data_IF_709989188761
#
_entry.id   IF_709989188761
#
_cell.length_a   1.000
_cell.length_b   1.000
_cell.length_c   1.000
_cell.angle_alpha   90.00
_cell.angle_beta   90.00
_cell.angle_gamma   90.00
#
_symmetry.space_group_name_H-M   'P 1'
#
loop_
_entity.id
_entity.type
_entity.pdbx_description
1 polymer ?
#
# COMPACT_ATOMS: atom_id res chain seq x y z
N UNK A 1 44.02 6.28 5.58
CA UNK A 1 42.95 5.52 5.52
C UNK A 1 41.92 6.60 6.31
N UNK A 2 41.11 7.13 5.35
CA UNK A 2 39.74 7.93 5.49
C UNK A 2 38.71 6.41 5.86
N UNK A 3 38.26 6.32 6.94
CA UNK A 3 37.19 6.11 7.62
C UNK A 3 36.25 6.95 7.68
N UNK A 4 34.75 6.86 7.40
CA UNK A 4 33.93 7.71 7.16
C UNK A 4 32.88 8.19 6.30
N UNK A 5 32.53 7.34 4.81
CA UNK A 5 31.78 7.70 4.44
C UNK A 5 30.42 6.92 4.52
N UNK A 6 29.91 7.46 5.81
CA UNK A 6 28.25 7.16 6.26
C UNK A 6 27.82 8.18 5.66
N UNK A 7 27.21 7.32 4.36
CA UNK A 7 25.86 7.93 4.08
C UNK A 7 24.60 7.47 4.87
N UNK A 8 24.00 8.54 5.32
CA UNK A 8 22.95 8.55 6.37
C UNK A 8 22.13 8.52 5.98
N UNK A 9 22.24 8.50 4.15
CA UNK A 9 20.82 8.60 3.51
C UNK A 9 20.40 7.50 2.85
N UNK A 10 20.10 6.02 3.71
CA UNK A 10 19.96 4.81 2.96
C UNK A 10 18.27 4.96 2.67
N UNK A 11 18.33 4.19 1.58
CA UNK A 11 16.56 3.81 1.42
C UNK A 11 15.87 3.14 1.95
N UNK A 12 14.99 3.82 2.58
CA UNK A 12 13.96 2.96 3.68
C UNK A 12 13.20 1.91 2.55
N UNK A 13 13.53 0.83 3.25
CA UNK A 13 12.73 -0.55 2.64
C UNK A 13 11.45 -0.59 3.27
N UNK A 14 9.88 -0.33 3.49
CA UNK A 14 9.10 -0.55 3.69
C UNK A 14 8.28 -1.41 3.54
N UNK A 15 7.64 -1.93 4.31
CA UNK A 15 7.00 -3.60 4.40
C UNK A 15 6.13 -3.63 4.79
N UNK A 16 5.02 -3.78 3.54
CA UNK A 16 3.30 -4.04 3.61
C UNK A 16 2.80 -4.62 3.06
N UNK A 17 1.74 -5.18 3.35
CA UNK A 17 0.71 -6.20 3.50
C UNK A 17 -0.50 -5.97 3.10
N UNK A 18 -1.29 -6.32 1.90
CA UNK A 18 -2.92 -5.86 1.14
C UNK A 18 -3.45 -6.40 1.47
N UNK A 19 -4.81 -7.03 2.69
CA UNK A 19 -5.50 -7.84 2.44
C UNK A 19 -6.80 -7.63 1.82
N UNK A 20 -7.36 -8.41 1.07
CA UNK A 20 -8.19 -8.08 -0.20
C UNK A 20 -9.71 -9.32 -0.13
N UNK A 21 -10.54 -8.91 -0.49
CA UNK A 21 -11.49 -10.33 -0.51
C UNK A 21 -10.74 -11.53 -1.19
N UNK A 22 -11.04 -12.78 -0.78
CA UNK A 22 -10.55 -14.18 -0.84
C UNK A 22 -10.48 -14.65 -1.99
N UNK A 23 -9.54 -14.95 -2.92
CA UNK A 23 -9.59 -15.56 -4.28
C UNK A 23 -9.62 -14.31 -5.24
N UNK A 24 -9.45 -13.19 -4.96
CA UNK A 24 -8.87 -11.61 -5.55
C UNK A 24 -7.65 -12.46 -6.44
N UNK A 25 -7.45 -11.93 -7.57
CA UNK A 25 -5.84 -12.27 -8.05
C UNK A 25 -5.23 -10.89 -8.74
N UNK A 26 -3.72 -10.87 -8.47
CA UNK A 26 -2.89 -9.92 -8.49
C UNK A 26 -2.61 -9.95 -9.91
N UNK A 27 -3.39 -8.92 -10.75
CA UNK A 27 -2.78 -9.34 -12.59
C UNK A 27 -1.79 -8.15 -12.73
N UNK A 28 -1.36 -7.19 -12.32
CA UNK A 28 -0.11 -6.31 -12.59
C UNK A 28 0.03 -5.61 -11.30
N UNK A 29 1.65 -5.54 -10.82
CA UNK A 29 2.36 -4.84 -9.70
C UNK A 29 3.48 -4.12 -10.18
N UNK A 30 3.26 -2.68 -10.22
CA UNK A 30 4.35 -1.87 -9.92
C UNK A 30 4.68 -1.16 -8.56
N UNK A 31 6.48 -0.96 -9.11
CA UNK A 31 6.79 -0.13 -7.99
C UNK A 31 7.43 -1.02 -6.30
N UNK A 32 7.30 -2.53 -6.78
CA UNK A 32 7.72 -3.25 -5.27
C UNK A 32 8.96 -3.64 -6.63
N UNK A 33 10.08 -3.42 -5.00
CA UNK A 33 11.38 -3.87 -5.39
C UNK A 33 11.57 -5.16 -5.59
N UNK A 34 10.38 -6.20 -4.79
CA UNK A 34 10.93 -7.64 -4.91
C UNK A 34 9.68 -7.88 -5.59
N UNK A 35 9.47 -9.26 -5.95
CA UNK A 35 8.47 -10.05 -6.26
C UNK A 35 7.51 -10.17 -5.13
N UNK A 36 6.10 -9.69 -5.65
CA UNK A 36 4.83 -9.65 -4.57
C UNK A 36 4.96 -11.42 -4.10
N UNK A 37 4.65 -11.12 -2.86
CA UNK A 37 3.97 -13.22 -2.43
C UNK A 37 2.86 -12.18 -1.99
N UNK A 38 1.71 -13.94 -2.82
CA UNK A 38 0.31 -13.87 -2.60
C UNK A 38 -0.31 -15.62 -1.94
N UNK A 39 -0.60 -15.19 -1.01
CA UNK A 39 -1.06 -16.00 0.49
C UNK A 39 -2.63 -15.43 0.81
N UNK A 40 -2.88 -16.78 1.07
CA UNK A 40 -4.33 -16.91 1.94
C UNK A 40 -4.41 -16.48 3.49
N UNK A 41 -4.59 -15.73 3.87
CA UNK A 41 -4.55 -15.58 5.99
C UNK A 41 -5.81 -14.82 6.15
N UNK A 42 -6.04 -15.13 7.40
CA UNK A 42 -7.38 -14.44 8.33
C UNK A 42 -8.70 -15.01 7.18
N UNK A 43 -8.42 -15.84 6.41
CA UNK A 43 -9.74 -15.91 5.32
C UNK A 43 -9.83 -14.81 4.40
N UNK A 44 -8.72 -14.09 3.98
CA UNK A 44 -8.22 -13.42 3.07
C UNK A 44 -7.70 -13.48 2.15
N UNK A 45 -7.14 -12.82 0.71
CA UNK A 45 -6.23 -13.20 0.02
C UNK A 45 -5.31 -11.67 0.63
N UNK A 46 -3.82 -12.05 0.69
CA UNK A 46 -2.90 -11.39 1.06
C UNK A 46 -1.82 -10.62 -0.12
N UNK A 47 -1.78 -9.92 -0.39
CA UNK A 47 -0.51 -9.09 -1.13
C UNK A 47 0.67 -8.57 -0.33
N UNK A 48 1.94 -9.37 -0.55
CA UNK A 48 3.04 -8.81 0.03
C UNK A 48 3.96 -8.41 -0.49
N UNK A 49 4.71 -7.53 -0.09
CA UNK A 49 5.61 -7.16 -0.56
C UNK A 49 6.09 -5.65 -0.01
N UNK A 50 7.74 -5.50 -0.78
CA UNK A 50 8.55 -4.51 0.09
C UNK A 50 8.52 -2.86 -1.11
N UNK A 51 8.26 -1.79 -0.10
CA UNK A 51 8.51 -0.40 -1.25
C UNK A 51 9.88 0.82 -1.04
N UNK A 52 10.43 0.48 -1.83
CA UNK A 52 11.73 1.57 -1.64
C UNK A 52 11.64 2.86 -1.62
N UNK A 53 11.50 4.01 -0.85
CA UNK A 53 11.39 4.91 0.08
C UNK A 53 12.95 5.91 -0.12
N UNK A 54 13.41 6.76 -1.41
CA UNK A 54 14.40 7.14 -0.90
C UNK A 54 14.42 8.46 -0.55
N UNK A 55 15.44 8.64 0.43
CA UNK A 55 15.35 10.26 1.12
C UNK A 55 14.96 11.45 0.03
N UNK A 56 14.03 12.03 0.80
CA UNK A 56 13.63 13.45 -0.05
C UNK A 56 12.65 12.48 -1.06
N UNK A 57 12.32 11.62 -1.48
CA UNK A 57 11.94 10.68 -2.50
C UNK A 57 10.54 10.30 -2.10
N UNK A 58 9.34 9.74 -3.56
CA UNK A 58 8.21 9.38 -3.14
C UNK A 58 8.16 8.03 -3.26
N UNK A 59 7.55 7.22 -2.69
CA UNK A 59 7.55 5.60 -3.02
C UNK A 59 6.18 5.85 -3.43
N UNK A 60 5.89 5.22 -4.85
CA UNK A 60 4.66 4.87 -5.92
C UNK A 60 4.55 3.19 -5.72
N UNK A 61 3.29 2.58 -4.90
CA UNK A 61 3.08 1.55 -5.35
C UNK A 61 1.64 1.42 -6.42
N UNK A 62 1.44 0.39 -6.84
CA UNK A 62 0.79 0.30 -8.01
C UNK A 62 -0.29 -1.13 -8.08
N UNK A 63 -1.07 -1.34 -7.37
CA UNK A 63 -1.76 -2.81 -8.04
C UNK A 63 -3.03 -2.78 -8.76
N UNK A 64 -3.04 -3.44 -9.44
CA UNK A 64 -3.98 -4.13 -10.67
C UNK A 64 -4.21 -5.63 -9.64
N UNK A 65 -5.41 -5.63 -9.62
CA UNK A 65 -6.11 -7.15 -9.21
C UNK A 65 -7.30 -7.21 -9.57
N UNK A 66 -8.23 -8.47 -9.66
CA UNK A 66 -9.91 -8.94 -10.24
C UNK A 66 -9.96 -9.31 -8.87
N UNK A 67 -11.41 -8.80 -8.72
CA UNK A 67 -12.10 -9.17 -7.74
C UNK A 67 -12.93 -10.79 -7.92
N UNK A 68 -13.10 -11.61 -7.01
CA UNK A 68 -13.60 -13.13 -7.48
C UNK A 68 -15.13 -12.65 -7.58
N UNK A 69 -15.61 -11.37 -7.24
CA UNK A 69 -17.45 -11.50 -6.99
C UNK A 69 -17.78 -9.84 -8.11
N UNK A 70 -18.52 -9.85 -9.00
CA UNK A 70 -18.99 -8.23 -9.18
C UNK A 70 -19.81 -7.34 -7.86
N UNK A 71 -18.98 -6.14 -7.76
CA UNK A 71 -19.32 -5.56 -6.73
C UNK A 71 -20.47 -4.81 -7.33
N UNK A 72 -21.52 -4.35 -6.66
CA UNK A 72 -22.47 -3.33 -7.01
C UNK A 72 -22.55 -2.21 -7.07
N UNK A 73 -22.72 -1.15 -7.61
CA UNK A 73 -22.63 0.14 -7.98
C UNK A 73 -23.06 1.19 -6.78
N UNK A 74 -21.89 1.93 -6.24
CA UNK A 74 -22.04 2.26 -5.31
C UNK A 74 -22.33 1.50 -3.87
N UNK A 75 -21.50 -0.18 -3.86
CA UNK A 75 -21.28 -0.89 -2.85
C UNK A 75 -19.99 0.26 -2.11
N UNK A 76 -20.22 0.10 -0.53
CA UNK A 76 -18.93 1.01 0.24
C UNK A 76 -17.86 -0.02 0.50
N UNK A 77 -16.74 0.07 -0.41
CA UNK A 77 -15.21 -0.45 0.04
C UNK A 77 -14.84 -0.27 1.20
N UNK A 78 -15.19 -0.81 2.37
CA UNK A 78 -14.04 -1.04 3.85
C UNK A 78 -12.95 -0.92 3.23
N UNK A 79 -12.05 -0.07 3.32
CA UNK A 79 -10.32 0.16 3.80
C UNK A 79 -9.86 0.37 4.88
N UNK A 80 -9.04 -0.26 5.53
CA UNK A 80 -8.66 0.05 6.62
C UNK A 80 -6.95 -0.10 6.61
N UNK A 81 -6.47 1.18 7.07
CA UNK A 81 -5.42 1.20 6.46
C UNK A 81 -4.69 1.80 8.17
N UNK A 82 -3.86 0.74 8.43
CA UNK A 82 -2.69 0.34 9.85
C UNK A 82 -1.37 1.27 9.37
N UNK A 83 -1.15 2.55 10.72
CA UNK A 83 -0.30 3.55 11.01
C UNK A 83 1.34 2.67 11.10
N UNK A 84 2.38 2.82 10.70
CA UNK A 84 3.39 1.96 10.88
C UNK A 84 3.95 3.20 11.79
N UNK A 85 4.70 2.37 13.20
CA UNK A 85 5.35 3.50 14.23
C UNK A 85 6.67 3.58 12.88
N UNK A 86 7.11 4.80 13.86
CA UNK A 86 8.65 5.18 13.10
C UNK A 86 8.40 6.55 12.18
N UNK A 87 7.11 6.82 11.72
CA UNK A 87 7.19 7.75 10.94
C UNK A 87 5.77 9.16 10.93
N UNK A 88 5.70 10.15 10.96
CA UNK A 88 5.12 11.45 11.34
C UNK A 88 4.73 12.15 9.89
N UNK A 89 3.37 12.58 9.69
CA UNK A 89 3.29 13.33 8.95
C UNK A 89 2.83 12.84 7.18
N UNK A 90 2.98 11.54 7.15
CA UNK A 90 2.56 10.60 5.97
C UNK A 90 1.63 11.03 5.22
N UNK A 91 2.10 11.82 3.64
CA UNK A 91 0.77 11.87 3.44
C UNK A 91 -0.13 11.05 2.44
N UNK A 92 -1.24 10.05 2.20
CA UNK A 92 -1.77 9.76 1.63
C UNK A 92 -2.79 9.86 0.68
N UNK A 93 -2.53 9.48 -0.55
CA UNK A 93 -3.44 10.12 -1.17
C UNK A 93 -4.16 8.76 -2.05
N UNK A 94 -5.68 8.35 -2.36
CA UNK A 94 -6.44 7.44 -2.39
C UNK A 94 -6.85 7.68 -3.95
N UNK A 95 -6.90 7.22 -4.79
CA UNK A 95 -7.40 7.11 -6.04
C UNK A 95 -8.28 5.96 -6.76
N UNK A 96 -9.69 6.29 -7.13
CA UNK A 96 -10.31 4.86 -7.54
C UNK A 96 -10.67 5.49 -9.39
N UNK A 97 -10.47 4.55 -10.54
CA UNK A 97 -10.55 4.61 -11.45
C UNK A 97 -10.23 6.02 -11.95
N UNK A 98 -9.19 6.95 -11.24
CA UNK A 98 -8.25 7.96 -11.61
C UNK A 98 -8.59 9.07 -10.87
N UNK A 99 -9.83 8.99 -10.26
CA UNK A 99 -10.45 10.03 -9.25
C UNK A 99 -10.08 10.49 -7.97
N UNK A 100 -9.41 11.06 -7.25
CA UNK A 100 -8.88 11.30 -6.01
C UNK A 100 -10.22 11.03 -5.49
N UNK A 101 -10.88 10.27 -4.23
CA UNK A 101 -11.65 9.85 -3.73
C UNK A 101 -11.43 10.27 -2.08
N UNK A 102 -10.02 10.11 -1.58
CA UNK A 102 -9.78 10.77 -0.39
C UNK A 102 -8.00 11.01 -0.29
N UNK A 103 -7.77 12.29 0.42
CA UNK A 103 -6.38 12.68 0.83
C UNK A 103 -6.31 13.06 1.96
N UNK A 104 -5.03 12.32 3.14
CA UNK A 104 -5.02 13.27 4.21
C UNK A 104 -3.87 12.21 5.09
N UNK A 105 -2.94 13.04 5.66
CA UNK A 105 -1.92 12.28 6.95
C UNK A 105 -2.67 11.37 7.57
N UNK A 106 -1.77 10.68 7.13
CA UNK A 106 -1.90 8.88 8.31
C UNK A 106 -1.47 9.41 9.78
N UNK A 107 -1.92 9.60 10.75
CA UNK A 107 -1.29 10.00 11.96
C UNK A 107 -1.32 9.00 12.88
N UNK A 108 -2.50 7.93 12.73
CA UNK A 108 -3.28 6.92 13.49
C UNK A 108 -3.94 5.93 12.24
N UNK A 109 -4.24 4.63 12.88
CA UNK A 109 -5.30 3.52 12.05
C UNK A 109 -6.16 4.55 11.86
N UNK A 110 -6.48 3.89 10.44
CA UNK A 110 -7.76 4.57 9.99
C UNK A 110 -8.34 3.76 9.07
N UNK A 111 -9.96 3.91 9.62
CA UNK A 111 -10.92 2.99 8.37
C UNK A 111 -11.63 3.95 7.63
N UNK A 112 -12.09 3.45 6.33
CA UNK A 112 -12.47 4.36 5.55
C UNK A 112 -13.90 3.53 4.79
N UNK A 113 -14.56 3.96 4.43
CA UNK A 113 -15.58 3.88 3.50
C UNK A 113 -15.54 4.14 2.42
N UNK A 114 -15.18 3.70 0.89
CA UNK A 114 -14.91 4.19 -0.65
C UNK A 114 -16.25 3.87 -0.93
N UNK A 115 -17.04 4.94 -1.76
CA UNK A 115 -17.75 4.79 -2.72
C UNK A 115 -17.00 4.46 -4.53
N UNK A 116 -17.19 2.99 -4.60
CA UNK A 116 -16.61 3.07 -6.03
C UNK A 116 -17.31 2.25 -6.76
#
# INVERSE_FOLDING_TARGET
MERGGLCLNAPWRDWFRIYVPKGSKLTDSSGSEVKMKTYDELGKTVFEGFLTVRPLGIGRLTLTYTLPFKLEKGSPLPLMIQKQPGTENDEYTIKSKGKTVEKFILDQDKTLKLKI
#
